data_IF_947088390795
#
_entry.id   IF_947088390795
#
_cell.length_a   1.000
_cell.length_b   1.000
_cell.length_c   1.000
_cell.angle_alpha   90.00
_cell.angle_beta   90.00
_cell.angle_gamma   90.00
#
_symmetry.space_group_name_H-M   'P 1'
#
loop_
_entity.id
_entity.type
_entity.pdbx_description
1 polymer ?
#
# COMPACT_ATOMS: atom_id res chain seq x y z
N UNK A 1 -6.12 13.84 -13.87
CA UNK A 1 -6.12 12.61 -13.12
C UNK A 1 -4.88 12.95 -12.12
N UNK A 2 -3.39 12.96 -13.19
CA UNK A 2 -2.08 12.83 -12.21
C UNK A 2 -2.20 13.86 -11.41
N UNK A 3 -2.20 15.51 -11.87
CA UNK A 3 -2.31 16.51 -11.27
C UNK A 3 -2.80 16.64 -10.12
N UNK A 4 -3.90 16.07 -10.08
CA UNK A 4 -5.29 16.11 -8.37
C UNK A 4 -4.76 15.18 -7.59
N UNK A 5 -4.26 13.59 -8.35
CA UNK A 5 -3.73 12.98 -7.25
C UNK A 5 -2.61 13.35 -6.71
N UNK A 6 -1.48 13.91 -7.30
CA UNK A 6 -0.10 14.35 -7.49
C UNK A 6 -0.39 15.82 -6.10
N UNK A 7 -1.27 16.52 -6.57
CA UNK A 7 -1.72 17.77 -5.80
C UNK A 7 -1.90 17.16 -4.21
N UNK A 8 -2.99 16.64 -4.28
CA UNK A 8 -4.01 16.02 -3.05
C UNK A 8 -2.58 15.19 -1.91
N UNK A 9 -1.88 14.12 -2.62
CA UNK A 9 -1.18 13.44 -1.97
C UNK A 9 -0.25 14.10 -1.26
N UNK A 10 0.79 15.49 -1.81
CA UNK A 10 1.25 16.69 -1.13
C UNK A 10 0.66 17.28 -0.21
N UNK A 11 -0.24 18.11 -0.74
CA UNK A 11 -0.87 18.34 0.43
C UNK A 11 -0.93 17.81 1.58
N UNK A 12 -1.70 16.98 1.60
CA UNK A 12 -2.31 15.74 2.74
C UNK A 12 -1.20 15.38 3.45
N UNK A 13 -0.49 14.73 2.98
CA UNK A 13 0.91 14.90 3.68
C UNK A 13 2.07 15.19 4.34
N UNK A 14 2.27 16.42 3.73
CA UNK A 14 2.91 17.56 4.57
C UNK A 14 1.64 18.69 5.50
N UNK A 15 0.52 18.67 5.05
CA UNK A 15 -0.30 19.64 6.29
C UNK A 15 -0.61 18.37 7.26
N UNK A 16 -0.40 17.25 7.20
CA UNK A 16 -1.10 16.01 8.36
C UNK A 16 0.40 15.96 8.78
N UNK A 17 1.52 15.47 8.47
CA UNK A 17 2.98 15.53 8.98
C UNK A 17 3.28 16.70 9.63
N UNK A 18 3.01 17.49 9.31
CA UNK A 18 3.21 19.20 10.15
C UNK A 18 2.15 19.20 11.31
N UNK A 19 1.36 19.21 11.02
CA UNK A 19 0.13 18.79 12.00
C UNK A 19 0.14 17.93 13.38
N UNK A 20 0.64 17.03 12.54
CA UNK A 20 1.35 15.74 14.14
C UNK A 20 2.25 16.23 14.85
N UNK A 21 3.17 16.85 13.64
CA UNK A 21 5.15 16.62 14.76
C UNK A 21 4.62 18.49 15.37
N UNK A 22 3.63 19.13 15.27
CA UNK A 22 3.65 20.44 15.94
C UNK A 22 2.53 20.03 17.45
N UNK A 23 1.81 19.10 17.03
CA UNK A 23 0.83 18.69 18.43
C UNK A 23 2.05 17.21 18.96
N UNK A 24 3.26 16.81 18.10
CA UNK A 24 3.72 15.77 19.10
C UNK A 24 3.87 15.75 20.51
N UNK A 25 4.08 17.30 21.44
CA UNK A 25 3.99 17.01 22.70
C UNK A 25 3.28 17.23 23.34
N UNK A 26 1.63 17.23 22.96
CA UNK A 26 0.10 16.97 23.40
C UNK A 26 0.33 15.77 22.99
N UNK A 27 0.25 14.90 22.03
CA UNK A 27 0.25 13.61 22.11
C UNK A 27 1.01 12.53 23.50
N UNK A 28 0.10 12.44 24.47
CA UNK A 28 0.44 11.20 25.64
C UNK A 28 1.79 10.38 25.29
N UNK A 29 1.89 9.64 24.46
CA UNK A 29 2.47 8.51 23.88
C UNK A 29 3.70 9.17 23.13
N UNK A 30 3.81 10.56 22.82
CA UNK A 30 4.66 11.18 21.97
C UNK A 30 5.86 11.97 22.54
N UNK A 31 4.90 12.46 23.31
CA UNK A 31 6.17 13.48 24.86
C UNK A 31 6.87 13.27 25.26
N UNK A 32 7.23 12.25 24.94
CA UNK A 32 8.44 11.76 25.95
C UNK A 32 9.26 10.93 24.92
N UNK A 33 9.10 11.28 23.34
CA UNK A 33 9.94 10.74 22.59
C UNK A 33 10.54 11.86 21.83
N UNK A 34 12.08 11.00 21.66
CA UNK A 34 12.87 11.86 20.86
C UNK A 34 12.74 12.33 19.99
N UNK A 35 13.11 13.74 18.99
CA UNK A 35 13.07 14.33 17.83
C UNK A 35 12.56 13.22 16.78
N UNK A 36 13.54 12.33 16.48
CA UNK A 36 13.78 11.43 15.60
C UNK A 36 12.58 10.57 15.65
N UNK A 37 11.71 10.14 16.53
CA UNK A 37 10.81 9.16 16.43
C UNK A 37 9.66 9.89 16.54
N UNK A 38 9.92 11.20 16.98
CA UNK A 38 8.30 12.18 16.53
C UNK A 38 8.65 12.17 15.03
N UNK A 39 9.13 12.49 14.86
CA UNK A 39 9.44 12.72 12.95
C UNK A 39 9.13 11.23 12.38
N UNK A 40 9.25 9.81 12.39
CA UNK A 40 9.45 8.79 12.19
C UNK A 40 7.60 8.84 12.26
N UNK A 41 7.09 8.76 13.40
CA UNK A 41 5.36 8.90 13.83
C UNK A 41 5.13 10.02 12.95
N UNK A 42 5.20 11.09 12.46
CA UNK A 42 4.35 11.80 11.99
C UNK A 42 4.67 11.63 10.28
N UNK A 43 5.75 11.54 9.99
CA UNK A 43 5.96 10.64 8.93
C UNK A 43 4.76 9.45 8.09
N UNK A 44 4.74 8.73 9.16
CA UNK A 44 3.89 7.53 9.23
C UNK A 44 2.62 8.07 8.86
N UNK A 45 1.87 8.81 9.90
CA UNK A 45 0.88 9.38 10.03
C UNK A 45 0.28 9.72 9.24
N UNK A 46 0.84 10.79 7.80
CA UNK A 46 1.26 11.66 7.00
C UNK A 46 0.46 10.54 6.05
N UNK A 47 1.34 9.62 5.61
CA UNK A 47 1.35 8.43 4.74
C UNK A 47 0.11 7.92 4.89
N UNK A 48 -0.38 7.43 5.48
CA UNK A 48 -1.48 6.27 6.19
C UNK A 48 -3.00 7.33 6.31
N UNK A 49 -2.67 9.21 6.56
CA UNK A 49 -4.11 9.90 6.32
C UNK A 49 -3.95 9.95 4.68
N UNK A 50 -3.27 9.82 4.26
CA UNK A 50 -3.13 10.18 2.83
C UNK A 50 -4.34 8.79 1.92
N UNK A 51 -4.47 8.45 2.87
CA UNK A 51 -5.92 6.84 2.46
C UNK A 51 -6.77 7.63 2.22
N UNK A 52 -7.76 6.93 0.98
CA UNK A 52 -9.10 7.37 0.45
C UNK A 52 -10.02 6.42 0.51
N UNK A 53 -10.68 5.74 1.25
CA UNK A 53 -11.60 4.81 0.56
C UNK A 53 -12.80 5.04 -0.41
N UNK A 54 -12.20 4.30 -2.04
CA UNK A 54 -12.71 4.30 -2.66
C UNK A 54 -14.22 3.55 -2.65
N UNK A 55 -14.82 3.03 -1.73
CA UNK A 55 -15.55 2.47 -1.16
C UNK A 55 -16.93 3.15 -1.04
N UNK A 56 -16.72 4.53 -0.17
CA UNK A 56 -17.17 5.66 0.38
C UNK A 56 -17.33 5.97 -0.83
N UNK A 57 -16.49 6.45 -1.66
CA UNK A 57 -16.64 7.41 -2.97
C UNK A 57 -17.85 6.55 -3.86
N UNK A 58 -17.63 5.22 -4.06
CA UNK A 58 -18.93 4.69 -4.99
C UNK A 58 -20.18 4.81 -4.35
N UNK A 59 -20.42 4.42 -2.76
CA UNK A 59 -21.17 4.43 -2.17
C UNK A 59 -22.29 5.68 -2.13
N UNK A 60 -21.35 7.20 -2.18
CA UNK A 60 -22.11 8.33 -2.18
C UNK A 60 -22.42 8.55 -3.68
N UNK A 61 -21.80 7.94 -4.81
CA UNK A 61 -22.18 7.86 -6.54
C UNK A 61 -23.13 7.07 -6.56
N UNK A 62 -23.56 6.01 -6.06
CA UNK A 62 -24.72 5.27 -6.35
C UNK A 62 -25.97 6.11 -5.62
N UNK A 63 -25.64 6.52 -4.57
CA UNK A 63 -26.61 6.78 -3.60
C UNK A 63 -27.46 7.94 -4.08
N UNK A 64 -26.30 9.35 -5.06
CA UNK A 64 -27.25 10.51 -5.35
C UNK A 64 -27.22 10.09 -6.83
N UNK A 65 -27.06 8.87 -7.60
CA UNK A 65 -26.69 8.33 -9.03
C UNK A 65 -26.38 9.34 -9.82
N UNK A 66 -25.18 9.78 -9.11
CA UNK A 66 -24.39 10.82 -10.07
C UNK A 66 -23.90 10.41 -11.34
N UNK A 67 -23.78 11.03 -12.40
CA UNK A 67 -22.96 10.71 -13.57
C UNK A 67 -22.39 12.26 -14.06
N UNK A 68 -21.28 11.66 -14.89
CA UNK A 68 -21.05 12.70 -16.31
C UNK A 68 -19.37 12.75 -15.20
N UNK A 69 -18.45 13.83 -16.19
CA UNK A 69 -17.18 13.70 -16.01
C UNK A 69 -16.13 13.73 -14.94
N UNK A 70 -16.88 14.72 -13.60
CA UNK A 70 -16.86 14.99 -12.69
C UNK A 70 -16.76 13.45 -11.87
N UNK A 71 -17.57 12.61 -11.46
CA UNK A 71 -17.58 11.62 -11.36
C UNK A 71 -16.76 10.24 -11.41
N UNK A 72 -16.35 10.42 -13.00
CA UNK A 72 -15.27 9.19 -13.73
C UNK A 72 -14.05 9.73 -13.30
N UNK A 73 -13.97 11.24 -12.66
CA UNK A 73 -12.75 11.93 -12.66
C UNK A 73 -12.56 11.57 -10.96
N UNK A 74 -13.51 11.83 -9.99
CA UNK A 74 -13.32 11.45 -9.06
C UNK A 74 -12.99 9.72 -8.28
N UNK A 75 -13.70 9.07 -9.38
CA UNK A 75 -13.42 7.22 -9.20
C UNK A 75 -11.73 6.98 -9.48
N UNK A 76 -11.49 7.55 -10.77
CA UNK A 76 -9.93 7.56 -11.16
C UNK A 76 -8.95 7.94 -10.05
N UNK A 77 -9.34 8.97 -9.68
CA UNK A 77 -8.48 9.59 -8.88
C UNK A 77 -8.38 8.72 -7.35
N UNK A 78 -9.63 8.39 -6.72
CA UNK A 78 -9.79 7.28 -5.80
C UNK A 78 -8.75 5.70 -5.70
N UNK A 79 -8.70 5.24 -7.02
CA UNK A 79 -8.78 4.04 -7.27
C UNK A 79 -6.71 4.23 -7.46
N UNK A 80 -6.42 5.23 -8.29
CA UNK A 80 -4.76 5.71 -7.98
C UNK A 80 -4.44 5.84 -6.65
N UNK A 81 -5.52 6.73 -5.78
CA UNK A 81 -4.56 7.28 -4.97
C UNK A 81 -4.59 5.71 -4.52
N UNK A 82 -5.19 4.52 -3.81
CA UNK A 82 -4.69 3.41 -3.21
C UNK A 82 -3.34 2.88 -3.60
N UNK A 83 -3.21 3.49 -5.16
CA UNK A 83 -1.83 2.20 -5.31
C UNK A 83 -0.59 3.48 -4.80
N UNK A 84 -0.59 5.31 -4.88
CA UNK A 84 0.09 5.73 -4.48
C UNK A 84 0.29 5.88 -2.87
N UNK A 85 -0.86 5.57 -2.46
CA UNK A 85 -0.54 5.13 -0.60
C UNK A 85 0.18 4.06 0.08
N UNK A 86 0.10 3.01 -0.68
CA UNK A 86 0.62 1.75 -0.67
C UNK A 86 2.36 2.19 -0.66
N UNK A 87 2.90 2.68 -1.78
CA UNK A 87 4.31 2.98 -2.18
C UNK A 87 4.39 4.17 -1.11
N UNK A 88 4.06 5.03 -1.02
CA UNK A 88 4.19 6.13 0.15
C UNK A 88 4.16 5.61 1.36
N UNK A 89 3.80 4.65 1.88
CA UNK A 89 3.44 3.60 3.24
C UNK A 89 4.99 3.31 2.92
N UNK A 90 5.13 2.14 1.96
CA UNK A 90 6.19 1.36 2.45
C UNK A 90 7.64 2.25 2.34
N UNK A 91 7.55 3.75 1.51
CA UNK A 91 8.63 4.44 1.42
C UNK A 91 9.21 5.25 2.97
N UNK A 92 7.92 5.49 2.90
CA UNK A 92 7.86 6.56 4.90
C UNK A 92 8.50 5.10 5.90
N UNK A 93 7.95 4.07 5.70
CA UNK A 93 8.11 2.99 6.80
C UNK A 93 9.80 2.67 7.02
N UNK A 94 10.00 2.10 5.60
CA UNK A 94 11.56 2.12 5.18
C UNK A 94 12.34 3.78 6.00
N UNK A 95 11.85 4.79 5.66
CA UNK A 95 12.69 5.83 6.31
C UNK A 95 12.10 5.98 7.21
N UNK A 96 11.10 5.63 8.10
CA UNK A 96 10.96 5.79 9.70
C UNK A 96 11.80 4.83 10.50
N UNK A 97 12.09 2.98 9.87
CA UNK A 97 12.98 2.42 10.46
C UNK A 97 14.68 2.81 10.12
N UNK A 98 14.91 3.75 9.16
CA UNK A 98 16.21 3.85 8.98
C UNK A 98 16.58 5.57 10.17
N UNK A 99 15.47 6.19 10.68
CA UNK A 99 15.84 7.03 11.49
C UNK A 99 15.48 6.50 12.41
N UNK A 100 15.10 5.50 12.72
CA UNK A 100 14.80 4.62 14.66
C UNK A 100 16.10 4.02 14.92
N UNK A 101 16.49 3.01 13.74
CA UNK A 101 17.71 2.29 14.06
C UNK A 101 19.27 3.37 13.67
N UNK A 102 18.88 4.67 13.29
CA UNK A 102 20.45 4.90 13.15
C UNK A 102 21.01 4.79 11.64
N UNK A 103 20.35 3.84 10.92
CA UNK A 103 20.81 3.58 9.17
C UNK A 103 21.16 5.02 8.31
N UNK A 104 22.55 5.04 8.03
CA UNK A 104 22.69 6.40 7.43
C UNK A 104 21.61 6.31 5.82
N UNK A 105 21.30 6.92 5.61
CA UNK A 105 20.26 7.27 4.82
C UNK A 105 21.34 7.73 3.29
N UNK A 106 21.95 6.59 2.54
CA UNK A 106 22.35 6.28 1.68
C UNK A 106 21.92 6.53 0.52
N UNK A 107 22.96 6.40 -0.61
CA UNK A 107 22.32 5.67 -2.00
C UNK A 107 22.17 4.23 -2.10
N UNK A 108 22.56 3.77 -1.29
CA UNK A 108 22.98 2.07 -0.71
C UNK A 108 20.95 1.81 -0.67
N UNK A 109 20.93 2.70 0.65
CA UNK A 109 19.48 2.37 1.29
C UNK A 109 18.40 2.69 0.05
N UNK A 110 18.57 3.66 -0.43
CA UNK A 110 17.43 4.04 -1.84
C UNK A 110 17.17 3.24 -2.95
N UNK A 111 18.48 2.43 -3.16
CA UNK A 111 18.63 1.75 -3.81
C UNK A 111 17.74 -0.05 -3.66
N UNK A 112 18.13 -0.28 -2.31
CA UNK A 112 17.65 -1.15 -1.40
C UNK A 112 15.98 -1.00 -1.30
N UNK A 113 15.87 0.21 -0.93
CA UNK A 113 13.78 0.56 -0.71
C UNK A 113 13.39 0.08 -2.16
N UNK A 114 13.87 0.62 -3.17
CA UNK A 114 13.69 0.87 -4.84
C UNK A 114 13.45 -0.76 -5.07
N UNK A 115 15.10 -1.39 -5.40
CA UNK A 115 14.12 -2.56 -4.96
C UNK A 115 13.30 -3.53 -4.29
N UNK A 116 13.27 -3.50 -3.03
CA UNK A 116 12.16 -3.97 -2.21
C UNK A 116 10.76 -4.27 -3.08
N UNK A 117 10.20 -2.51 -3.77
CA UNK A 117 8.84 -1.74 -4.36
C UNK A 117 8.98 -2.93 -5.98
N UNK A 118 9.72 -3.16 -6.40
CA UNK A 118 10.24 -3.34 -7.46
C UNK A 118 10.05 -5.12 -7.56
N UNK A 119 10.64 -6.07 -6.35
CA UNK A 119 10.50 -7.17 -6.23
C UNK A 119 9.20 -7.32 -5.45
N UNK A 120 8.07 -6.36 -5.01
CA UNK A 120 6.82 -6.54 -4.81
C UNK A 120 5.97 -6.33 -5.64
N UNK A 121 6.50 -5.88 -6.70
CA UNK A 121 5.53 -5.61 -8.08
C UNK A 121 5.91 -6.85 -8.89
N UNK A 122 6.86 -7.54 -9.31
CA UNK A 122 7.72 -8.60 -9.64
C UNK A 122 6.45 -9.78 -9.18
N UNK A 123 6.56 -9.98 -7.84
CA UNK A 123 5.67 -11.21 -6.99
C UNK A 123 4.13 -10.82 -6.96
N UNK A 124 3.64 -9.82 -7.05
CA UNK A 124 2.29 -8.99 -7.07
C UNK A 124 1.73 -9.30 -9.05
N UNK A 125 3.08 -9.60 -9.89
CA UNK A 125 2.55 -9.73 -11.13
C UNK A 125 2.52 -11.43 -11.35
N UNK A 126 3.58 -12.44 -10.43
CA UNK A 126 3.47 -13.52 -10.63
C UNK A 126 2.17 -14.03 -9.68
N UNK A 127 1.56 -13.23 -8.40
CA UNK A 127 0.43 -13.69 -7.71
C UNK A 127 -0.67 -13.75 -8.72
N UNK A 128 -0.66 -12.66 -10.02
CA UNK A 128 -1.79 -12.43 -10.50
C UNK A 128 -1.87 -13.43 -11.34
N UNK A 129 -0.74 -14.37 -12.12
CA UNK A 129 -1.40 -15.66 -12.81
C UNK A 129 -1.86 -16.60 -11.63
N UNK A 130 -1.07 -16.53 -10.46
CA UNK A 130 -1.86 -17.85 -9.41
C UNK A 130 -3.09 -17.41 -9.35
N UNK A 131 -3.66 -16.19 -9.03
CA UNK A 131 -5.35 -15.76 -9.05
C UNK A 131 -5.74 -16.35 -10.57
N UNK A 132 -5.35 -15.65 -11.31
CA UNK A 132 -6.19 -16.32 -12.68
C UNK A 132 -6.29 -17.68 -12.95
N UNK A 133 -5.59 -18.42 -12.26
CA UNK A 133 -5.97 -20.09 -12.26
C UNK A 133 -6.73 -20.54 -11.38
N UNK A 134 -6.87 -19.63 -9.96
CA UNK A 134 -7.64 -20.27 -9.56
C UNK A 134 -9.21 -19.42 -10.17
N UNK A 135 -9.26 -18.59 -10.54
CA UNK A 135 -10.20 -18.48 -11.32
C UNK A 135 -11.27 -19.17 -12.19
N UNK A 136 -9.89 -19.60 -13.20
CA UNK A 136 -10.49 -20.61 -14.15
C UNK A 136 -10.99 -22.23 -13.67
N UNK A 137 -10.93 -22.17 -12.34
CA UNK A 137 -11.19 -23.96 -11.90
C UNK A 137 -12.46 -23.73 -11.76
N UNK A 138 -12.76 -25.14 -12.23
CA UNK A 138 -14.38 -25.07 -12.57
C UNK A 138 -15.22 -25.54 -10.98
N UNK A 139 -15.22 -24.91 -10.06
CA UNK A 139 -15.22 -24.91 -8.24
C UNK A 139 -16.20 -23.79 -8.37
N UNK A 140 -17.26 -24.38 -7.01
CA UNK A 140 -18.17 -23.25 -6.47
C UNK A 140 -17.60 -21.69 -6.09
N UNK A 141 -18.25 -20.83 -6.19
CA UNK A 141 -17.69 -19.82 -5.57
C UNK A 141 -17.29 -19.26 -4.14
N UNK A 142 -17.55 -20.46 -3.30
CA UNK A 142 -17.09 -20.16 -2.05
C UNK A 142 -16.18 -20.93 -1.76
N UNK A 143 -15.45 -21.57 -2.77
CA UNK A 143 -13.84 -22.60 -2.86
C UNK A 143 -13.00 -21.20 -2.95
N UNK A 144 -13.61 -20.52 -4.29
CA UNK A 144 -12.46 -19.73 -4.43
C UNK A 144 -12.74 -18.26 -3.91
N UNK A 145 -13.47 -18.26 -2.95
CA UNK A 145 -12.89 -17.08 -2.17
C UNK A 145 -12.41 -17.49 -0.97
N UNK A 146 -12.51 -18.84 -0.51
CA UNK A 146 -11.49 -19.31 0.40
C UNK A 146 -9.90 -19.73 -0.05
N UNK A 147 -9.51 -20.03 -1.40
CA UNK A 147 -8.28 -20.09 -2.08
C UNK A 147 -7.67 -18.83 -2.41
N UNK A 148 -8.76 -17.47 -1.88
CA UNK A 148 -8.41 -16.05 -2.48
C UNK A 148 -7.23 -15.78 -1.10
N UNK A 149 -8.67 -15.89 0.00
CA UNK A 149 -7.84 -15.82 1.42
C UNK A 149 -6.59 -16.30 1.59
N UNK A 150 -6.35 -18.29 1.44
CA UNK A 150 -5.50 -18.51 1.41
C UNK A 150 -4.16 -18.05 0.96
N UNK A 151 -4.51 -17.74 0.05
CA UNK A 151 -2.91 -17.40 -0.84
C UNK A 151 -2.67 -15.76 -0.39
N UNK A 152 -3.85 -14.87 -0.27
CA UNK A 152 -3.24 -13.86 0.21
C UNK A 152 -2.57 -13.36 1.42
N UNK A 153 -3.60 -14.49 2.50
CA UNK A 153 -2.70 -14.84 3.71
C UNK A 153 -0.91 -15.65 3.97
N UNK A 154 -1.05 -16.30 2.55
CA UNK A 154 -0.02 -17.06 2.05
C UNK A 154 0.85 -16.08 1.89
N UNK A 155 1.00 -14.88 1.09
CA UNK A 155 1.70 -13.84 0.86
C UNK A 155 2.32 -13.07 2.53
N UNK A 156 1.49 -12.96 3.04
CA UNK A 156 1.83 -12.44 4.16
C UNK A 156 3.11 -13.27 5.25
N UNK A 157 2.60 -14.46 5.50
CA UNK A 157 3.70 -15.71 5.84
C UNK A 157 4.79 -15.69 5.13
N UNK A 158 4.92 -15.29 4.29
CA UNK A 158 5.96 -15.55 3.03
C UNK A 158 6.80 -14.70 2.96
N UNK A 159 6.16 -13.20 3.29
CA UNK A 159 6.91 -12.09 3.38
C UNK A 159 7.74 -12.01 4.64
N UNK A 160 6.67 -12.31 5.88
CA UNK A 160 7.42 -12.21 7.16
C UNK A 160 8.67 -13.65 7.20
N UNK A 161 8.67 -14.47 6.93
CA UNK A 161 9.68 -15.18 6.53
C UNK A 161 10.48 -15.53 5.54
N UNK A 162 10.76 -14.62 5.02
CA UNK A 162 12.02 -14.11 4.26
C UNK A 162 12.35 -12.73 4.71
N UNK A 163 11.75 -12.11 5.40
CA UNK A 163 12.60 -11.07 6.50
C UNK A 163 13.46 -11.63 7.71
N UNK A 164 12.94 -12.54 7.76
CA UNK A 164 13.31 -13.38 8.84
C UNK A 164 14.71 -13.78 8.71
N UNK A 165 14.63 -14.89 7.76
CA UNK A 165 15.87 -15.60 7.08
C UNK A 165 16.76 -14.33 6.28
N UNK A 166 16.63 -13.74 5.63
CA UNK A 166 17.38 -12.10 5.27
C UNK A 166 17.99 -11.42 6.87
N UNK A 167 17.29 -11.24 7.65
CA UNK A 167 17.45 -10.63 8.67
C UNK A 167 19.06 -11.57 9.38
N UNK A 168 18.83 -12.67 9.40
CA UNK A 168 19.87 -14.26 9.95
C UNK A 168 21.47 -13.86 9.08
N UNK A 169 20.51 -13.81 7.89
CA UNK A 169 21.89 -14.46 7.09
C UNK A 169 22.58 -13.57 6.88
N UNK A 170 22.08 -12.33 6.22
CA UNK A 170 23.03 -11.09 5.54
C UNK A 170 22.42 -9.80 6.30
N UNK A 171 23.76 -8.97 5.61
CA UNK A 171 23.32 -7.21 6.97
C UNK A 171 22.07 -6.72 6.77
N UNK A 172 21.49 -6.82 5.26
CA UNK A 172 20.49 -6.30 4.83
C UNK A 172 18.87 -7.18 5.12
N UNK A 173 17.86 -7.06 5.68
CA UNK A 173 16.92 -7.42 5.74
C UNK A 173 16.05 -6.37 4.70
N UNK A 174 15.51 -7.98 3.69
CA UNK A 174 14.51 -7.50 2.99
C UNK A 174 13.23 -7.44 3.40
N UNK A 175 12.83 -6.43 2.58
CA UNK A 175 11.18 -6.37 3.20
C UNK A 175 10.38 -6.37 2.08
N UNK A 176 9.05 -7.42 1.34
CA UNK A 176 8.79 -7.41 0.62
C UNK A 176 7.00 -6.65 0.99
N UNK A 177 6.75 -5.78 0.59
CA UNK A 177 5.30 -5.35 0.90
C UNK A 177 3.49 -6.12 0.49
N UNK A 178 3.59 -6.77 1.73
CA UNK A 178 2.27 -7.88 0.98
C UNK A 178 1.32 -6.70 0.69
N UNK A 179 1.05 -6.16 0.89
CA UNK A 179 -0.25 -5.50 0.43
C UNK A 179 0.32 -4.48 -0.97
N UNK A 180 1.09 -3.55 -1.36
CA UNK A 180 1.64 -3.92 -2.65
C UNK A 180 1.22 -4.99 -3.07
N UNK A 181 1.97 -6.29 -2.77
CA UNK A 181 1.85 -7.70 -3.72
C UNK A 181 0.32 -7.93 -4.41
N UNK A 182 -0.19 -7.93 -3.05
CA UNK A 182 -1.92 -8.22 -3.33
C UNK A 182 -2.31 -7.50 -4.13
N UNK A 183 -2.52 -6.18 -3.88
CA UNK A 183 -2.81 -5.07 -4.78
C UNK A 183 -2.53 -4.83 -5.94
N UNK A 184 -1.18 -4.88 -6.73
CA UNK A 184 -1.02 -5.20 -8.15
C UNK A 184 -1.37 -6.20 -8.53
N UNK A 185 -1.31 -7.85 -7.80
CA UNK A 185 -1.96 -8.95 -8.37
C UNK A 185 -3.83 -8.94 -8.43
N UNK A 186 -4.38 -8.27 -7.78
CA UNK A 186 -5.90 -8.10 -7.80
C UNK A 186 -5.79 -7.41 -9.14
N UNK A 187 -5.24 -6.31 -9.48
CA UNK A 187 -5.03 -5.15 -10.76
C UNK A 187 -5.04 -5.53 -11.41
N UNK A 188 -3.86 -6.30 -11.80
CA UNK A 188 -3.18 -6.87 -12.78
C UNK A 188 -5.21 -7.85 -13.11
N UNK A 189 -5.03 -8.86 -12.24
CA UNK A 189 -6.38 -9.72 -12.59
C UNK A 189 -7.99 -9.29 -13.07
N UNK A 190 -7.92 -7.93 -12.65
CA UNK A 190 -9.42 -7.09 -12.96
C UNK A 190 -9.16 -6.70 -14.50
N UNK A 191 -7.77 -6.07 -14.50
CA UNK A 191 -7.65 -5.35 -15.72
C UNK A 191 -7.06 -6.43 -17.46
N UNK A 192 -6.12 -7.06 -16.60
CA UNK A 192 -5.23 -7.71 -17.78
C UNK A 192 -6.35 -8.95 -17.87
N UNK A 193 -6.53 -9.14 -17.50
CA UNK A 193 -7.26 -10.63 -17.65
C UNK A 193 -8.75 -10.37 -17.83
N UNK A 194 -8.92 -10.94 -18.94
CA UNK A 194 -10.70 -11.25 -19.59
C UNK A 194 -11.01 -12.18 -18.61
N UNK A 195 -11.14 -12.20 -17.18
CA UNK A 195 -12.15 -13.07 -16.83
C UNK A 195 -13.21 -12.32 -16.24
N UNK A 196 -14.60 -12.94 -17.37
CA UNK A 196 -16.00 -12.08 -17.07
C UNK A 196 -16.08 -12.43 -15.65
N UNK A 197 -16.21 -11.93 -14.80
CA UNK A 197 -16.51 -11.60 -13.48
C UNK A 197 -18.47 -12.19 -13.61
N UNK A 198 -18.69 -13.28 -13.95
CA UNK A 198 -19.89 -12.98 -13.64
C UNK A 198 -20.34 -12.89 -12.19
N UNK A 199 -20.03 -11.61 -11.89
CA UNK A 199 -20.33 -11.50 -10.44
C UNK A 199 -20.94 -9.73 -10.33
N UNK A 200 -22.60 -9.98 -11.09
CA UNK A 200 -23.39 -8.70 -10.68
C UNK A 200 -24.76 -9.77 -10.63
#
# INVERSE_FOLDING_TARGET
IGFITTGLVLTTFTLVTLTVLLLANYIPFMADMPLVGKVAVAIMAGAILVARSPSSAIAIIKELRARGPFTKTVLGVTVIMDVVVIILFALNSSVADALLTGVELDIVFILLVGGEIILSLVLGYVLSLVLRLIFSLRVSTAYKYIMMLVVGYGVFVLSGWIREQTGEHFVVEIFIEPLLTCMVAGFLVANFHAIRIEFL
#
